data_IF_759492168071
#
_entry.id   IF_759492168071
#
_cell.length_a   1.000
_cell.length_b   1.000
_cell.length_c   1.000
_cell.angle_alpha   90.00
_cell.angle_beta   90.00
_cell.angle_gamma   90.00
#
_symmetry.space_group_name_H-M   'P 1'
#
loop_
_entity.id
_entity.type
_entity.pdbx_description
1 polymer ?
#
# COMPACT_ATOMS: atom_id res chain seq x y z
N UNK A 1 -1.72 10.44 -7.32
CA UNK A 1 -1.60 9.46 -6.27
C UNK A 1 -3.06 9.98 -5.48
N UNK A 2 -3.87 9.09 -5.14
CA UNK A 2 -5.36 9.62 -4.75
C UNK A 2 -4.51 9.81 -3.17
N UNK A 3 -6.18 10.28 -2.15
CA UNK A 3 -6.20 10.18 -1.39
C UNK A 3 -5.72 8.06 -0.69
N UNK A 4 -6.90 7.94 -0.95
CA UNK A 4 -6.99 6.63 -0.81
C UNK A 4 -5.63 6.01 -1.26
N UNK A 5 -4.98 6.18 -2.30
CA UNK A 5 -3.61 5.39 -2.40
C UNK A 5 -2.73 5.68 -1.25
N UNK A 6 -2.60 6.87 -1.21
CA UNK A 6 -1.59 7.51 -0.25
C UNK A 6 -1.98 6.72 1.06
N UNK A 7 -3.14 7.00 1.85
CA UNK A 7 -3.48 6.04 2.81
C UNK A 7 -3.51 4.69 3.04
N UNK A 8 -3.37 4.34 2.12
CA UNK A 8 -3.29 2.79 1.89
C UNK A 8 -1.50 2.40 1.56
N UNK A 9 -0.54 3.37 1.36
CA UNK A 9 0.77 3.29 1.40
C UNK A 9 1.44 3.37 2.55
N UNK A 10 0.96 4.33 3.48
CA UNK A 10 1.17 4.85 5.09
C UNK A 10 0.95 3.93 5.84
N UNK A 11 -0.49 3.27 5.57
CA UNK A 11 -1.21 2.06 6.45
C UNK A 11 0.56 1.30 6.46
N UNK A 12 0.30 0.58 5.02
CA UNK A 12 1.28 -0.69 5.03
C UNK A 12 2.82 -0.38 5.48
N UNK A 13 3.19 0.92 5.29
CA UNK A 13 4.64 1.74 5.62
C UNK A 13 4.53 1.35 7.11
N UNK A 14 3.82 1.77 7.62
CA UNK A 14 3.68 1.88 9.38
C UNK A 14 3.24 0.47 10.12
N UNK A 15 1.95 0.14 9.00
CA UNK A 15 2.22 -2.16 9.85
C UNK A 15 2.98 -2.69 9.75
N UNK A 16 4.33 -2.28 9.05
CA UNK A 16 5.21 -3.26 8.79
C UNK A 16 4.70 -4.44 7.45
N UNK A 17 4.35 -3.98 6.78
CA UNK A 17 3.93 -4.69 5.56
C UNK A 17 4.92 -5.02 4.44
N UNK A 18 6.04 -3.88 4.67
CA UNK A 18 6.90 -4.32 3.82
C UNK A 18 8.18 -4.52 4.23
N UNK A 19 7.93 -5.23 5.69
CA UNK A 19 9.13 -5.97 6.41
C UNK A 19 9.69 -7.17 6.24
N UNK A 20 10.80 -7.43 6.56
CA UNK A 20 11.09 -9.05 6.32
C UNK A 20 11.84 -9.93 7.66
N UNK A 21 11.52 -10.13 8.37
CA UNK A 21 9.92 -10.70 8.14
C UNK A 21 8.68 -9.75 8.15
N UNK A 22 7.33 -10.04 7.93
CA UNK A 22 6.72 -8.72 8.00
C UNK A 22 5.90 -9.22 8.96
N UNK A 23 5.73 -7.96 9.98
CA UNK A 23 4.51 -7.45 10.65
C UNK A 23 3.17 -8.19 10.36
N UNK A 24 2.59 -7.10 9.72
CA UNK A 24 1.43 -7.14 8.54
C UNK A 24 1.03 -8.32 7.56
N UNK A 25 0.13 -8.87 7.03
CA UNK A 25 -0.38 -9.16 6.23
C UNK A 25 -1.15 -8.14 5.61
N UNK A 26 -1.36 -8.63 3.88
CA UNK A 26 -2.45 -7.84 2.79
C UNK A 26 -3.94 -7.72 3.51
N UNK A 27 -3.88 -8.82 4.00
CA UNK A 27 -5.33 -9.40 4.47
C UNK A 27 -5.43 -8.75 5.93
N UNK A 28 -4.96 -8.37 6.87
CA UNK A 28 -4.75 -7.20 7.92
C UNK A 28 -5.17 -6.39 7.62
N UNK A 29 -4.36 -5.61 6.56
CA UNK A 29 -4.53 -4.50 6.28
C UNK A 29 -5.49 -4.45 5.68
N UNK A 30 -6.45 -4.94 4.76
CA UNK A 30 -7.26 -4.93 4.33
C UNK A 30 -8.74 -4.77 5.36
N UNK A 31 -8.47 -5.58 6.47
CA UNK A 31 -9.41 -5.40 7.31
C UNK A 31 -9.14 -3.96 8.43
N UNK A 32 -8.06 -3.85 8.33
CA UNK A 32 -7.88 -2.41 8.58
C UNK A 32 -8.51 -1.30 8.86
N UNK A 33 -8.75 -1.43 7.36
CA UNK A 33 -8.68 -0.31 5.94
C UNK A 33 -10.62 -0.60 5.88
N UNK A 34 -11.21 -1.31 5.97
CA UNK A 34 -12.63 -1.89 6.12
C UNK A 34 -12.47 -2.06 4.22
N UNK A 35 -11.83 -2.63 3.75
CA UNK A 35 -11.71 -3.11 2.34
C UNK A 35 -11.30 -4.39 1.85
N UNK A 36 -11.41 -5.13 0.52
CA UNK A 36 -11.01 -6.69 0.33
C UNK A 36 -9.31 -6.21 0.10
N UNK A 37 -9.09 -7.50 0.11
CA UNK A 37 -7.87 -7.63 -0.33
C UNK A 37 -7.21 -7.53 -1.97
N UNK A 38 -7.82 -7.87 -2.59
CA UNK A 38 -7.95 -7.14 -3.69
C UNK A 38 -7.80 -5.88 -4.02
N UNK A 39 -8.67 -4.90 -3.31
CA UNK A 39 -8.96 -3.79 -3.52
C UNK A 39 -7.36 -3.24 -3.16
N UNK A 40 -6.85 -3.67 -1.67
CA UNK A 40 -5.51 -2.94 -1.38
C UNK A 40 -4.45 -3.29 -2.24
N UNK A 41 -4.52 -4.30 -2.70
CA UNK A 41 -3.56 -4.68 -3.66
C UNK A 41 -3.59 -3.64 -4.81
N UNK A 42 -4.63 -3.80 -5.97
CA UNK A 42 -4.66 -2.65 -6.29
C UNK A 42 -4.46 -0.98 -6.16
N UNK A 43 -4.69 -0.59 -5.09
CA UNK A 43 -4.18 0.27 -4.25
C UNK A 43 -3.04 1.09 -4.22
N UNK A 44 -2.07 -0.44 -3.76
CA UNK A 44 -0.56 -0.86 -3.10
C UNK A 44 0.05 -0.12 -4.80
N UNK A 45 -0.29 -0.99 -5.66
CA UNK A 45 0.17 -0.81 -7.30
C UNK A 45 -0.03 0.16 -7.49
N UNK A 46 -0.93 1.28 -7.65
CA UNK A 46 -0.98 2.38 -7.91
C UNK A 46 -0.40 3.24 -7.66
N UNK A 47 -0.27 3.44 -6.45
CA UNK A 47 0.76 3.88 -5.13
C UNK A 47 1.95 3.64 -5.89
N UNK A 48 2.45 2.67 -5.28
CA UNK A 48 4.00 2.22 -5.62
C UNK A 48 4.30 2.68 -7.10
N UNK A 49 3.43 2.81 -8.68
CA UNK A 49 3.27 2.83 -9.90
C UNK A 49 3.95 4.71 -9.97
N UNK A 50 3.03 5.67 -9.37
CA UNK A 50 2.97 6.80 -9.21
C UNK A 50 4.43 6.90 -8.64
N UNK A 51 5.07 6.45 -7.17
CA UNK A 51 6.27 6.63 -6.46
C UNK A 51 7.05 6.35 -7.56
N UNK A 52 7.19 5.46 -8.43
CA UNK A 52 8.21 5.33 -9.01
C UNK A 52 8.37 5.69 -10.33
N UNK A 53 7.46 6.30 -11.19
CA UNK A 53 7.90 7.31 -11.59
C UNK A 53 7.66 9.10 -11.73
N UNK A 54 7.66 9.88 -10.38
CA UNK A 54 8.75 10.35 -9.66
C UNK A 54 9.93 10.03 -9.75
N UNK A 55 10.27 8.56 -9.13
CA UNK A 55 12.04 8.02 -9.52
C UNK A 55 12.73 8.14 -10.96
N UNK A 56 11.72 7.02 -11.57
CA UNK A 56 12.57 6.93 -13.02
C UNK A 56 12.24 7.83 -14.33
N UNK A 57 10.90 8.09 -13.98
CA UNK A 57 10.84 9.02 -15.37
C UNK A 57 11.10 10.36 -15.22
N UNK A 58 12.17 10.93 -15.59
CA UNK A 58 12.89 11.98 -16.05
C UNK A 58 13.13 12.40 -17.30
#
# INVERSE_FOLDING_TARGET
MTERQLEVLETAYYSGYFEEPRDTTGEELADALGVSAPTITGHLRAGQRKLFSLLFDR
#
